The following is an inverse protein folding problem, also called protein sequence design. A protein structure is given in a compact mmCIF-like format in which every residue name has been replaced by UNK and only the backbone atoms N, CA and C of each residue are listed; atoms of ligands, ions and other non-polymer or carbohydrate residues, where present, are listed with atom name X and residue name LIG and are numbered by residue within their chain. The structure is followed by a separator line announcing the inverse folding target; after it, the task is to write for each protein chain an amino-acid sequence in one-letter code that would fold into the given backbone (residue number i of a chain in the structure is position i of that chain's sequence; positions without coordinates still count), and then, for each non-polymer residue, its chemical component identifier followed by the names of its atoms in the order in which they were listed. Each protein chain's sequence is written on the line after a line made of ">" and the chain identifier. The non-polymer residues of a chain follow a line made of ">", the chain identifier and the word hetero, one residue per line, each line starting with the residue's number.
data_IF_719825439750
#
_entry.id   IF_719825439750
#
_cell.length_a   1.000
_cell.length_b   1.000
_cell.length_c   1.000
_cell.angle_alpha   90.00
_cell.angle_beta   90.00
_cell.angle_gamma   90.00
#
_symmetry.space_group_name_H-M   'P 1'
#
loop_
_entity.id
_entity.type
_entity.pdbx_description
1 polymer ?
#
# COMPACT_ATOMS: atom_id res chain seq x y z
N UNK A 1 -53.48 -4.49 -5.97
CA UNK A 1 -52.19 -4.70 -5.51
C UNK A 1 -51.24 -3.82 -5.88
N UNK A 2 -51.15 -2.82 -6.33
CA UNK A 2 -49.78 -1.73 -6.40
C UNK A 2 -49.51 -1.54 -5.34
N UNK A 3 -50.45 -1.26 -4.16
CA UNK A 3 -49.98 -1.00 -2.91
C UNK A 3 -49.38 -1.88 -2.13
N UNK A 4 -49.36 -2.65 -2.15
CA UNK A 4 -49.10 -3.60 -1.67
C UNK A 4 -47.41 -3.98 -2.12
N UNK A 5 -47.16 -4.22 -2.83
CA UNK A 5 -46.01 -4.20 -3.86
C UNK A 5 -45.05 -3.00 -3.20
N UNK A 6 -45.43 -2.09 -2.99
CA UNK A 6 -44.61 -0.63 -2.84
C UNK A 6 -44.18 -0.61 -1.75
N UNK A 7 -45.26 -1.37 -0.22
CA UNK A 7 -45.15 -1.64 0.99
C UNK A 7 -44.16 -2.72 1.21
N UNK A 8 -44.03 -4.06 0.39
CA UNK A 8 -42.89 -4.83 0.68
C UNK A 8 -41.41 -4.19 -0.02
N UNK A 9 -41.71 -3.84 -0.62
CA UNK A 9 -39.96 -2.88 -1.34
C UNK A 9 -39.86 -1.66 -0.64
N UNK A 10 -40.91 -0.82 0.56
CA UNK A 10 -40.22 -0.08 1.72
C UNK A 10 -40.05 -0.83 2.79
N UNK A 11 -40.56 -2.43 2.92
CA UNK A 11 -39.99 -3.05 3.97
C UNK A 11 -38.77 -3.47 3.69
N UNK A 12 -38.49 -4.31 2.95
CA UNK A 12 -37.17 -4.65 2.76
C UNK A 12 -35.76 -3.82 2.34
N UNK A 13 -36.07 -2.19 1.67
CA UNK A 13 -35.45 -1.60 1.94
C UNK A 13 -34.93 -1.12 3.40
N UNK A 14 -36.04 -0.81 4.27
CA UNK A 14 -35.92 -0.81 5.50
C UNK A 14 -34.76 -1.66 6.20
N UNK A 15 -35.05 -2.92 6.37
CA UNK A 15 -33.75 -3.96 6.83
C UNK A 15 -32.87 -3.72 6.12
N UNK A 16 -32.77 -3.85 5.00
CA UNK A 16 -31.38 -3.57 4.40
C UNK A 16 -30.63 -2.34 4.69
N UNK A 17 -31.09 -1.10 5.00
CA UNK A 17 -30.30 -0.15 5.37
C UNK A 17 -30.38 -0.28 7.42
N UNK A 18 -31.07 -1.35 7.85
CA UNK A 18 -30.66 -1.72 9.06
C UNK A 18 -29.91 -2.31 9.54
N UNK A 19 -29.50 -3.59 8.80
CA UNK A 19 -28.57 -4.28 8.49
C UNK A 19 -27.43 -3.91 8.28
N UNK A 20 -27.03 -2.90 6.97
CA UNK A 20 -26.27 -1.88 7.07
C UNK A 20 -25.58 -0.78 7.94
N UNK A 21 -26.39 -0.38 8.73
CA UNK A 21 -26.60 0.31 10.06
C UNK A 21 -25.81 -0.87 11.02
N UNK A 22 -25.82 -1.81 11.59
CA UNK A 22 -26.07 -2.35 12.34
C UNK A 22 -24.55 -2.90 11.98
N UNK A 23 -24.35 -3.43 10.67
CA UNK A 23 -22.72 -3.68 10.15
C UNK A 23 -21.59 -2.52 10.68
N UNK A 24 -22.56 -1.65 10.27
CA UNK A 24 -20.96 -0.06 10.33
C UNK A 24 -20.87 -0.18 11.52
N UNK A 25 -22.21 -0.31 12.83
CA UNK A 25 -21.54 -0.12 13.90
C UNK A 25 -20.71 -1.03 14.52
N UNK A 26 -20.88 -2.32 14.46
CA UNK A 26 -20.09 -3.19 14.49
C UNK A 26 -18.70 -3.16 14.24
N UNK A 27 -18.45 -2.60 13.33
CA UNK A 27 -17.20 -2.71 12.69
C UNK A 27 -16.72 -1.80 13.43
N UNK A 28 -17.50 -0.18 13.53
CA UNK A 28 -16.83 1.05 14.16
C UNK A 28 -16.03 1.92 13.03
N UNK A 29 -16.54 1.92 11.92
CA UNK A 29 -16.12 2.46 10.16
C UNK A 29 -15.48 3.92 11.04
N UNK A 30 -16.39 4.70 12.00
CA UNK A 30 -16.24 6.55 12.34
C UNK A 30 -15.36 6.33 12.70
N UNK A 31 -14.57 5.16 13.82
CA UNK A 31 -12.98 5.35 14.67
C UNK A 31 -11.84 5.72 13.60
N UNK A 32 -11.82 5.68 12.05
CA UNK A 32 -11.18 5.92 11.13
C UNK A 32 -11.35 7.17 10.74
N UNK A 33 -11.88 8.55 11.24
CA UNK A 33 -12.00 9.53 10.92
C UNK A 33 -10.87 10.61 12.01
N UNK A 34 -9.81 10.12 11.63
CA UNK A 34 -8.48 11.22 11.85
C UNK A 34 -9.29 12.60 12.19
N UNK A 35 -9.23 12.53 13.41
CA UNK A 35 -9.53 13.91 14.09
C UNK A 35 -7.78 14.87 13.81
N UNK A 36 -7.78 15.74 13.10
CA UNK A 36 -6.19 16.25 13.17
C UNK A 36 -5.61 16.43 14.51
N UNK A 37 -5.59 15.60 15.42
CA UNK A 37 -4.31 16.15 16.26
C UNK A 37 -2.95 16.21 15.53
N UNK A 38 -2.90 17.26 16.13
CA UNK A 38 -1.03 17.39 16.22
C UNK A 38 -0.59 16.94 15.71
N UNK A 39 0.44 17.11 14.88
CA UNK A 39 1.53 16.67 13.96
C UNK A 39 2.38 15.20 14.08
N UNK A 40 1.27 14.19 13.92
CA UNK A 40 1.48 12.39 14.29
C UNK A 40 2.67 12.38 13.41
N UNK A 41 4.00 11.65 13.60
CA UNK A 41 4.57 11.44 12.82
C UNK A 41 4.10 10.55 11.90
N UNK A 42 4.19 10.41 10.35
CA UNK A 42 3.57 9.85 9.87
C UNK A 42 3.76 8.04 9.98
N UNK A 43 3.23 7.38 10.31
CA UNK A 43 3.63 6.03 10.91
C UNK A 43 4.62 5.10 9.92
N UNK A 44 4.43 5.40 8.80
CA UNK A 44 5.69 4.84 7.22
C UNK A 44 6.57 5.22 7.44
N UNK A 45 7.29 6.45 8.37
CA UNK A 45 8.55 6.85 8.94
C UNK A 45 9.00 5.66 9.57
N UNK A 46 8.19 5.34 10.80
CA UNK A 46 8.53 3.90 11.77
C UNK A 46 9.23 3.00 10.92
N UNK A 47 8.36 2.37 9.96
CA UNK A 47 8.85 1.38 9.06
C UNK A 47 10.29 1.47 7.97
N UNK A 48 10.62 3.12 7.28
CA UNK A 48 11.88 3.31 7.22
C UNK A 48 12.96 3.16 8.15
N UNK A 49 12.72 3.38 9.46
CA UNK A 49 14.00 3.40 10.24
C UNK A 49 14.05 2.29 11.31
N UNK A 50 13.23 1.10 11.09
CA UNK A 50 13.23 0.26 11.72
C UNK A 50 14.78 -0.38 12.01
N UNK A 51 15.24 -1.33 12.43
CA UNK A 51 16.37 -1.93 12.51
C UNK A 51 15.77 -3.33 12.21
N UNK A 52 17.01 -3.95 11.20
CA UNK A 52 16.36 -5.02 10.39
C UNK A 52 16.40 -6.30 11.75
N UNK A 53 17.29 -6.45 12.52
CA UNK A 53 17.45 -6.84 13.56
C UNK A 53 16.22 -7.15 14.25
N UNK A 54 15.40 -6.46 14.27
CA UNK A 54 14.22 -6.73 15.07
C UNK A 54 12.98 -7.27 14.51
N UNK A 55 13.27 -7.64 12.60
CA UNK A 55 12.33 -7.75 12.34
C UNK A 55 12.24 -9.72 12.18
N UNK A 56 11.28 -10.08 13.01
CA UNK A 56 10.74 -11.30 12.41
C UNK A 56 9.74 -11.95 11.71
N UNK A 57 9.54 -13.27 11.22
CA UNK A 57 8.75 -13.64 9.93
C UNK A 57 8.96 -12.69 8.83
N UNK A 58 9.74 -12.26 8.31
CA UNK A 58 9.99 -11.42 7.40
C UNK A 58 10.84 -12.11 6.29
N UNK A 59 11.33 -12.96 6.57
CA UNK A 59 12.27 -14.08 5.34
C UNK A 59 11.86 -14.39 4.20
N UNK A 60 11.16 -14.96 4.63
CA UNK A 60 10.44 -15.86 3.95
C UNK A 60 9.48 -15.03 2.70
N UNK A 61 8.35 -14.14 3.15
CA UNK A 61 8.06 -12.94 2.01
C UNK A 61 8.95 -11.96 1.63
N UNK A 62 10.22 -12.32 2.03
CA UNK A 62 11.48 -11.01 0.81
C UNK A 62 11.55 -11.75 0.16
N UNK A 63 12.03 -13.09 0.55
CA UNK A 63 12.50 -14.16 -0.56
C UNK A 63 11.50 -14.25 -2.07
N UNK A 64 10.53 -14.62 -1.31
CA UNK A 64 9.55 -14.46 -2.53
C UNK A 64 9.02 -13.41 -3.27
N UNK A 65 9.59 -11.90 -2.80
CA UNK A 65 9.72 -10.72 -3.90
C UNK A 65 11.27 -10.56 -4.59
N UNK A 66 11.92 -11.16 -3.99
CA UNK A 66 12.93 -11.05 -4.54
C UNK A 66 13.50 -11.67 -5.84
N UNK A 67 12.60 -13.08 -5.53
CA UNK A 67 12.58 -14.05 -6.37
C UNK A 67 11.86 -13.65 -7.59
N UNK A 68 10.44 -13.15 -7.47
CA UNK A 68 9.96 -12.72 -8.79
C UNK A 68 10.43 -10.99 -9.40
N UNK A 69 11.47 -10.34 -8.48
CA UNK A 69 11.67 -9.16 -9.10
C UNK A 69 13.37 -9.66 -10.12
N UNK A 70 13.30 -11.04 -9.71
CA UNK A 70 15.00 -11.09 -10.10
C UNK A 70 14.75 -12.56 -11.36
N UNK A 71 13.22 -13.21 -11.54
CA UNK A 71 12.80 -14.12 -12.33
C UNK A 71 13.32 -13.89 -13.62
N UNK A 72 14.61 -14.48 -14.38
CA UNK A 72 14.51 -14.51 -15.87
C UNK A 72 14.01 -15.16 -16.52
N UNK A 73 12.66 -14.33 -17.21
CA UNK A 73 12.42 -15.36 -18.22
C UNK A 73 13.26 -15.69 -19.41
N UNK A 74 12.97 -16.58 -20.27
CA UNK A 74 13.88 -17.32 -21.19
C UNK A 74 13.55 -16.19 -22.52
N UNK A 75 12.69 -15.17 -22.50
CA UNK A 75 12.36 -13.93 -23.73
C UNK A 75 12.64 -12.57 -23.82
N UNK A 76 13.32 -12.21 -22.53
CA UNK A 76 14.37 -10.88 -22.51
C UNK A 76 14.57 -10.31 -21.20
N UNK A 77 16.01 -9.85 -20.96
CA UNK A 77 16.51 -9.50 -19.90
C UNK A 77 15.80 -7.71 -19.72
N UNK A 78 14.69 -7.03 -20.89
CA UNK A 78 14.89 -5.67 -20.87
C UNK A 78 13.23 -5.16 -20.39
N UNK A 79 12.30 -6.13 -20.04
CA UNK A 79 11.40 -6.25 -19.74
C UNK A 79 10.74 -5.46 -18.26
N UNK A 80 9.98 -4.22 -18.37
CA UNK A 80 9.74 -3.45 -16.92
C UNK A 80 9.02 -4.81 -16.22
N UNK A 81 9.54 -4.96 -15.06
CA UNK A 81 8.86 -5.62 -13.73
C UNK A 81 7.85 -4.95 -12.75
N UNK A 82 6.87 -5.31 -12.59
CA UNK A 82 6.46 -4.48 -11.12
C UNK A 82 5.83 -5.62 -10.33
N UNK A 83 6.38 -5.20 -9.03
CA UNK A 83 5.74 -5.99 -7.79
C UNK A 83 4.45 -5.35 -6.98
N UNK A 84 3.57 -5.54 -6.75
CA UNK A 84 2.51 -5.31 -6.19
C UNK A 84 2.78 -6.28 -4.28
N UNK A 85 2.67 -5.74 -3.82
CA UNK A 85 2.22 -6.00 -2.18
C UNK A 85 1.12 -5.36 -1.16
N UNK A 86 0.18 -6.53 -1.61
CA UNK A 86 -1.39 -5.88 -0.78
C UNK A 86 -1.85 -6.99 0.35
N UNK A 87 -2.48 -6.28 0.91
CA UNK A 87 -3.30 -6.40 2.05
C UNK A 87 -3.60 -5.97 3.33
N UNK A 88 -4.24 -6.20 4.60
CA UNK A 88 -4.65 -5.10 5.42
C UNK A 88 -3.94 -3.96 6.05
N UNK A 89 -4.13 -3.13 6.96
CA UNK A 89 -3.43 -1.99 7.23
C UNK A 89 -2.96 -3.07 8.80
N UNK A 90 -0.95 -2.51 9.21
CA UNK A 90 -0.83 -2.86 10.03
C UNK A 90 0.13 -3.83 10.03
N UNK A 91 0.22 -4.92 8.63
CA UNK A 91 0.69 -6.41 8.51
C UNK A 91 2.35 -5.86 7.84
N UNK A 92 2.53 -4.61 8.05
CA UNK A 92 4.26 -4.70 7.86
C UNK A 92 4.30 -4.73 6.34
N UNK A 93 3.48 -4.35 5.22
CA UNK A 93 3.61 -4.05 4.05
C UNK A 93 4.96 -3.87 3.60
N UNK A 94 4.69 -1.57 3.81
CA UNK A 94 5.81 -0.95 3.95
C UNK A 94 7.55 -1.53 4.62
N UNK A 95 7.61 -1.79 5.50
CA UNK A 95 8.62 -2.93 5.90
C UNK A 95 9.23 -4.06 4.80
N UNK A 96 8.34 -4.40 4.54
CA UNK A 96 8.92 -5.59 3.89
C UNK A 96 9.32 -5.20 2.56
N UNK A 97 8.44 -3.98 1.78
CA UNK A 97 9.17 -3.69 0.47
C UNK A 97 10.33 -2.70 0.74
N UNK A 98 10.34 -2.01 2.37
CA UNK A 98 12.04 -1.48 2.80
C UNK A 98 12.91 -2.41 2.65
N UNK A 99 12.90 -3.62 3.30
CA UNK A 99 14.05 -4.39 3.13
C UNK A 99 14.37 -5.05 2.02
N UNK A 100 13.15 -5.86 1.23
CA UNK A 100 13.54 -6.24 -0.30
C UNK A 100 14.80 -4.76 -0.96
N UNK A 101 14.09 -3.41 -0.62
CA UNK A 101 14.57 -2.33 -1.26
C UNK A 101 16.32 -2.30 -0.39
N UNK A 102 16.33 -2.55 0.41
CA UNK A 102 17.96 -2.18 1.24
C UNK A 102 18.88 -3.38 0.42
N UNK A 103 17.88 -4.99 0.49
CA UNK A 103 18.77 -6.21 0.55
C UNK A 103 18.85 -5.55 -1.45
N UNK A 104 18.25 -5.35 -2.58
CA UNK A 104 18.89 -4.85 -3.85
C UNK A 104 19.32 -3.94 -3.89
N UNK A 105 19.87 -3.44 -2.99
CA UNK A 105 20.90 -2.30 -2.99
C UNK A 105 22.16 -1.76 -3.74
N UNK A 106 22.72 -2.90 -4.61
CA UNK A 106 24.19 -2.71 -4.54
C UNK A 106 23.73 -3.57 -5.81
N UNK A 107 22.22 -4.44 -6.45
CA UNK A 107 21.56 -4.83 -7.50
C UNK A 107 21.28 -3.96 -8.45
N UNK A 108 21.30 -2.40 -8.25
CA UNK A 108 20.81 -1.71 -9.38
C UNK A 108 21.34 -0.41 -8.96
N UNK A 109 21.71 0.16 -10.15
CA UNK A 109 22.37 1.30 -10.56
C UNK A 109 21.69 2.77 -9.96
N UNK A 110 20.47 2.65 -9.93
CA UNK A 110 19.67 3.57 -9.27
C UNK A 110 18.39 3.04 -8.97
N UNK A 111 17.88 3.77 -7.58
CA UNK A 111 16.86 3.32 -7.06
C UNK A 111 16.56 4.65 -6.40
N UNK A 112 14.99 4.32 -6.09
CA UNK A 112 14.33 5.17 -5.25
C UNK A 112 13.25 4.92 -4.25
N UNK A 113 12.90 5.27 -3.08
CA UNK A 113 11.71 4.83 -2.45
C UNK A 113 11.23 6.15 -2.24
N UNK A 114 9.76 6.12 -2.59
CA UNK A 114 9.11 7.58 -2.37
C UNK A 114 7.80 7.00 -1.53
N UNK A 115 7.56 7.60 -0.82
CA UNK A 115 6.43 8.09 -0.14
C UNK A 115 5.15 8.30 -0.57
N UNK A 116 3.55 8.08 -0.49
CA UNK A 116 2.89 8.67 -1.46
C UNK A 116 1.86 8.82 -0.83
N UNK A 117 1.14 10.33 -0.81
CA UNK A 117 -0.06 10.33 0.14
C UNK A 117 -1.10 9.60 -0.33
N UNK A 118 -2.18 10.03 0.24
CA UNK A 118 -3.44 9.47 -0.13
C UNK A 118 -4.11 10.52 -1.27
N UNK A 119 -3.95 11.87 -1.18
CA UNK A 119 -3.75 12.76 -2.20
C UNK A 119 -2.72 13.00 -3.05
N UNK A 120 -2.10 12.28 -4.00
CA UNK A 120 -0.66 12.94 -4.20
C UNK A 120 -0.79 13.86 -4.95
N UNK A 121 0.32 14.80 -4.76
CA UNK A 121 0.38 16.45 -5.62
C UNK A 121 1.39 15.36 -6.86
N UNK A 122 1.05 14.93 -8.27
CA UNK A 122 1.75 14.79 -9.25
C UNK A 122 2.97 15.29 -9.31
N UNK A 123 3.36 16.60 -9.28
CA UNK A 123 3.93 17.48 -9.61
C UNK A 123 5.09 17.25 -9.12
N UNK A 124 4.73 17.99 -6.92
CA UNK A 124 5.80 17.41 -6.08
C UNK A 124 6.42 15.54 -6.07
N UNK A 125 5.75 14.69 -6.76
CA UNK A 125 6.18 13.64 -6.18
C UNK A 125 6.93 13.44 -7.28
N UNK A 126 6.67 13.51 -8.71
CA UNK A 126 7.75 13.57 -9.94
C UNK A 126 9.32 14.35 -9.67
N UNK A 127 9.01 15.65 -8.94
CA UNK A 127 10.00 16.13 -9.18
C UNK A 127 10.98 15.47 -7.47
N UNK A 128 10.69 14.63 -6.45
CA UNK A 128 10.76 14.13 -5.29
C UNK A 128 11.37 12.94 -5.93
N UNK A 129 11.11 11.95 -6.51
CA UNK A 129 11.58 10.80 -7.65
C UNK A 129 12.52 11.17 -8.47
N UNK A 130 12.58 12.67 -9.51
CA UNK A 130 13.75 13.23 -10.24
C UNK A 130 14.94 13.40 -9.24
N UNK A 131 14.57 14.02 -8.42
CA UNK A 131 15.85 14.10 -7.41
C UNK A 131 16.35 13.01 -6.63
N UNK A 132 15.73 11.99 -6.32
CA UNK A 132 16.43 10.31 -6.09
C UNK A 132 17.04 10.03 -6.95
N UNK A 133 16.44 10.27 -8.01
CA UNK A 133 16.77 8.92 -9.32
C UNK A 133 18.18 9.72 -10.23
N UNK A 134 18.48 11.33 -10.46
CA UNK A 134 19.22 12.49 -10.98
C UNK A 134 20.69 11.88 -10.34
N UNK A 135 20.68 11.16 -9.76
CA UNK A 135 21.91 10.78 -9.00
C UNK A 135 22.37 9.91 -9.95
N UNK A 136 22.22 9.45 -11.13
CA UNK A 136 22.02 8.41 -12.29
C UNK A 136 21.65 7.15 -12.30
N UNK A 137 20.25 7.02 -12.88
CA UNK A 137 19.90 5.31 -13.76
C UNK A 137 18.92 4.73 -13.36
N UNK A 138 17.47 5.30 -13.26
CA UNK A 138 16.27 4.46 -13.45
C UNK A 138 16.48 3.38 -12.68
N UNK A 139 15.23 2.89 -12.07
CA UNK A 139 14.24 1.60 -12.24
C UNK A 139 12.81 2.44 -10.95
N UNK A 140 12.04 1.72 -11.60
CA UNK A 140 10.53 1.57 -11.32
C UNK A 140 10.36 1.85 -9.90
N UNK A 141 9.17 2.57 -9.56
CA UNK A 141 8.59 2.76 -7.87
C UNK A 141 7.80 1.53 -7.88
N UNK A 142 8.18 1.22 -6.94
CA UNK A 142 6.55 0.61 -6.01
C UNK A 142 5.55 1.18 -5.68
N UNK A 143 4.52 1.56 -5.91
CA UNK A 143 3.71 2.67 -6.13
C UNK A 143 2.47 1.56 -4.92
N UNK A 144 2.82 1.52 -2.96
CA UNK A 144 2.17 0.63 -2.63
C UNK A 144 0.86 1.66 -2.61
N UNK A 145 -0.22 1.14 -3.56
CA UNK A 145 -1.75 1.46 -3.19
C UNK A 145 -2.39 1.03 -1.92
N UNK A 146 -2.18 1.36 -0.88
CA UNK A 146 -2.75 0.90 0.06
C UNK A 146 -4.08 0.94 0.13
N UNK A 147 -5.01 0.11 -0.06
CA UNK A 147 -6.41 0.04 0.41
C UNK A 147 -5.88 -1.49 1.17
#
# INVERSE_FOLDING_TARGET
>A
MARYQIATKIKEFKTRVQDASDLRTRYRLDESVSRPAHVTIDPRITALYVQTSNLVGIDGPKEEVIKLLTKVDDMSEQELKVVSIVGFGGFGKTTLANEVYRWLADSFSCRAFISISQRPDMISLLKNLFTKVSGEKLITLMISKIT
#
